data_IF_005863859451
#
_entry.id   IF_005863859451
#
_cell.length_a   1.000
_cell.length_b   1.000
_cell.length_c   1.000
_cell.angle_alpha   90.00
_cell.angle_beta   90.00
_cell.angle_gamma   90.00
#
_symmetry.space_group_name_H-M   'P 1'
#
loop_
_entity.id
_entity.type
_entity.pdbx_description
1 polymer ?
#
# COMPACT_ATOMS: atom_id res chain seq x y z
N UNK A 1 10.08 8.34 2.12
CA UNK A 1 9.06 9.12 2.22
C UNK A 1 9.38 10.13 3.01
N UNK A 2 8.83 10.99 4.21
CA UNK A 2 9.22 11.10 5.64
C UNK A 2 7.23 11.02 5.39
N UNK A 3 7.53 11.45 7.17
CA UNK A 3 6.34 11.27 8.53
C UNK A 3 5.70 12.13 8.40
N UNK A 4 5.76 13.37 7.46
CA UNK A 4 5.17 14.46 7.23
C UNK A 4 4.20 13.84 6.06
N UNK A 5 4.72 13.62 4.88
CA UNK A 5 4.06 12.81 3.45
C UNK A 5 2.73 12.06 3.86
N UNK A 6 3.18 10.91 4.57
CA UNK A 6 2.11 10.29 5.51
C UNK A 6 1.08 10.53 5.82
N UNK A 7 1.29 11.91 6.70
CA UNK A 7 0.20 12.29 6.93
C UNK A 7 -1.22 12.83 5.90
N UNK A 8 0.26 13.53 5.27
CA UNK A 8 -0.70 14.88 3.89
C UNK A 8 -1.48 13.63 3.46
N UNK A 9 -1.03 12.50 2.87
CA UNK A 9 -1.73 11.24 2.47
C UNK A 9 -2.46 10.85 3.18
N UNK A 10 -2.56 10.79 4.22
CA UNK A 10 -4.15 10.26 5.08
C UNK A 10 -4.89 11.19 4.93
N UNK A 11 -4.57 12.65 5.30
CA UNK A 11 -5.43 13.89 5.16
C UNK A 11 -6.44 14.10 4.20
N UNK A 12 -5.54 13.90 2.96
CA UNK A 12 -6.02 13.54 1.21
C UNK A 12 -6.75 12.74 1.56
N UNK A 13 -6.72 11.45 1.83
CA UNK A 13 -7.86 10.24 1.60
C UNK A 13 -8.81 10.39 2.45
N UNK A 14 -8.92 11.22 3.61
CA UNK A 14 -9.99 11.61 4.53
C UNK A 14 -10.79 12.50 3.67
N UNK A 15 -10.09 13.77 3.55
CA UNK A 15 -10.70 14.45 2.27
C UNK A 15 -11.50 14.54 1.20
N UNK A 16 -10.67 13.33 0.61
CA UNK A 16 -11.41 13.49 -0.81
C UNK A 16 -12.22 12.26 -0.85
N UNK A 17 -12.49 11.49 0.51
CA UNK A 17 -12.99 10.23 0.32
C UNK A 17 -12.34 9.20 -0.41
N UNK A 18 -11.02 9.03 -0.52
CA UNK A 18 -10.50 7.97 -1.26
C UNK A 18 -10.33 6.46 -0.75
N UNK A 19 -10.83 5.23 -1.39
CA UNK A 19 -10.94 4.15 -0.61
C UNK A 19 -9.51 3.51 -0.21
N UNK A 20 -8.42 3.80 -1.23
CA UNK A 20 -7.05 3.28 -1.84
C UNK A 20 -6.47 3.63 -1.83
N UNK A 21 -5.05 4.48 -1.66
CA UNK A 21 -3.83 4.03 -1.89
C UNK A 21 -3.07 3.03 -2.61
N UNK A 22 -1.90 3.75 -3.95
CA UNK A 22 -1.15 2.58 -3.63
C UNK A 22 0.34 3.55 -3.93
N UNK A 23 1.21 3.27 -2.85
CA UNK A 23 2.48 4.10 -2.86
C UNK A 23 3.62 3.36 -2.49
N UNK A 24 3.93 4.15 -3.14
CA UNK A 24 5.80 3.82 -3.42
C UNK A 24 7.02 4.61 -2.32
N UNK A 25 8.00 3.92 -2.19
CA UNK A 25 8.90 4.46 -0.85
C UNK A 25 8.41 5.14 0.13
N UNK A 26 7.22 4.13 0.80
CA UNK A 26 6.33 4.44 2.42
C UNK A 26 7.70 5.04 3.41
N UNK A 27 7.17 5.47 4.29
CA UNK A 27 8.01 5.55 5.76
C UNK A 27 7.86 4.66 6.19
N UNK A 28 9.08 3.65 6.11
CA UNK A 28 8.74 2.63 7.00
C UNK A 28 9.70 2.36 8.21
N UNK A 29 9.69 1.55 9.67
CA UNK A 29 10.68 1.50 10.33
C UNK A 29 10.14 -0.15 10.79
N UNK A 30 11.21 -0.43 11.23
CA UNK A 30 11.62 -2.12 11.33
C UNK A 30 10.38 -3.00 10.73
N UNK A 31 9.97 -2.98 9.45
CA UNK A 31 9.25 -3.73 8.72
C UNK A 31 7.43 -3.26 8.87
N UNK A 32 7.74 -2.15 9.64
CA UNK A 32 6.35 -1.63 9.17
C UNK A 32 6.47 -0.73 9.24
N UNK A 33 4.68 0.00 8.92
CA UNK A 33 4.34 1.42 8.33
C UNK A 33 3.67 1.74 9.21
N UNK A 34 4.68 2.90 10.50
CA UNK A 34 4.13 3.50 11.70
C UNK A 34 3.20 4.80 11.03
N UNK A 35 2.33 5.21 11.51
CA UNK A 35 1.57 6.15 11.31
C UNK A 35 0.24 6.32 11.28
N UNK A 36 -0.01 4.92 10.17
CA UNK A 36 -1.43 4.77 9.87
C UNK A 36 -2.68 4.33 11.24
N UNK A 37 -3.66 4.88 11.19
CA UNK A 37 -4.58 4.34 12.00
C UNK A 37 -4.89 2.85 11.53
N UNK A 38 -5.67 2.29 12.97
CA UNK A 38 -5.98 0.47 12.90
C UNK A 38 -6.65 0.38 11.95
N UNK A 39 -7.47 1.55 11.96
CA UNK A 39 -8.68 1.36 10.56
C UNK A 39 -8.64 0.85 9.00
N UNK A 40 -6.87 1.52 9.10
CA UNK A 40 -6.74 1.24 7.80
C UNK A 40 -6.00 -0.02 7.66
N UNK A 41 -6.32 -1.01 6.97
CA UNK A 41 -5.24 -1.98 6.30
C UNK A 41 -4.28 -1.87 5.27
N UNK A 42 -3.06 -2.33 5.57
CA UNK A 42 -1.79 -1.75 5.26
C UNK A 42 -1.39 -3.51 4.13
N UNK A 43 -0.83 -3.16 3.29
CA UNK A 43 -0.67 -4.60 2.18
C UNK A 43 0.74 -4.03 1.92
N UNK A 44 1.92 -4.94 2.14
CA UNK A 44 3.13 -4.58 1.89
C UNK A 44 3.77 -5.82 2.19
N UNK A 45 4.74 -6.36 1.52
CA UNK A 45 5.52 -7.61 1.37
C UNK A 45 6.53 -7.79 3.16
N UNK A 46 5.80 -8.56 3.73
CA UNK A 46 6.08 -8.36 5.33
C UNK A 46 7.81 -9.28 5.62
N UNK A 47 7.80 -10.14 4.58
CA UNK A 47 9.14 -10.80 4.57
C UNK A 47 10.76 -9.65 4.64
N UNK A 48 10.68 -8.38 4.14
CA UNK A 48 11.69 -8.13 3.68
C UNK A 48 11.96 -6.48 4.63
N UNK A 49 12.89 -6.50 4.51
CA UNK A 49 13.72 -5.49 6.08
C UNK A 49 13.01 -3.82 5.22
N UNK A 50 12.70 -3.62 4.18
CA UNK A 50 12.93 -2.45 3.30
C UNK A 50 11.15 -2.91 2.74
N UNK A 51 10.59 -1.40 2.77
CA UNK A 51 8.97 -1.38 2.37
C UNK A 51 9.17 -0.77 1.27
N UNK A 52 9.17 -0.89 -0.28
CA UNK A 52 9.02 0.01 -1.14
C UNK A 52 8.13 0.54 -2.15
N UNK A 53 7.07 -0.62 -2.15
CA UNK A 53 5.81 -0.64 -2.44
C UNK A 53 5.04 -0.85 -1.41
N UNK A 54 3.67 -0.43 -1.11
CA UNK A 54 2.29 -0.42 -0.36
C UNK A 54 1.12 -0.13 -1.00
N UNK A 55 0.17 -0.92 -0.73
CA UNK A 55 -0.91 -0.74 -0.89
C UNK A 55 -1.69 -0.29 0.41
N UNK A 56 -2.48 0.39 0.66
CA UNK A 56 -2.92 1.52 1.79
C UNK A 56 -4.76 1.38 1.27
N UNK A 57 -5.86 0.62 2.50
CA UNK A 57 -6.77 0.22 2.38
C UNK A 57 -7.53 0.70 3.21
N UNK A 58 -7.98 1.90 3.02
CA UNK A 58 -9.02 2.77 4.16
C UNK A 58 -10.51 2.35 4.20
N UNK A 59 -11.68 2.28 3.06
CA UNK A 59 -12.64 1.35 3.12
C UNK A 59 -13.15 0.09 3.93
N UNK A 60 -13.86 -0.34 4.35
CA UNK A 60 -14.41 -1.39 5.36
C UNK A 60 -14.82 -2.30 3.95
N UNK A 61 -15.65 -1.74 2.90
CA UNK A 61 -16.46 -1.93 1.88
C UNK A 61 -15.85 -2.86 1.13
N UNK A 62 -14.77 -2.77 0.80
CA UNK A 62 -13.57 -3.58 0.34
C UNK A 62 -13.49 -5.08 0.68
N UNK A 63 -13.45 -5.99 0.10
CA UNK A 63 -13.21 -7.31 0.60
C UNK A 63 -11.83 -7.20 -0.66
N UNK A 64 -10.64 -7.87 0.38
CA UNK A 64 -9.06 -7.58 -0.06
C UNK A 64 -8.21 -9.05 0.20
N UNK A 65 -7.66 -9.48 -0.78
CA UNK A 65 -6.81 -10.57 -1.01
C UNK A 65 -5.82 -10.47 -1.42
N UNK A 66 -4.20 -10.64 -0.36
CA UNK A 66 -3.16 -10.17 -1.21
C UNK A 66 -2.31 -11.14 -1.86
N UNK A 67 -1.79 -10.73 -2.93
CA UNK A 67 -1.48 -12.06 -3.85
C UNK A 67 0.21 -12.27 -3.58
N UNK A 68 0.66 -13.15 -2.28
CA UNK A 68 1.87 -13.27 -1.45
C UNK A 68 2.87 -13.72 -2.66
N UNK A 69 2.55 -14.53 -4.06
CA UNK A 69 3.24 -15.39 -4.68
C UNK A 69 3.82 -13.90 -5.80
N UNK A 70 3.05 -12.98 -5.95
CA UNK A 70 3.01 -12.16 -6.95
C UNK A 70 3.51 -10.08 -6.43
N UNK A 71 3.63 -10.76 -5.04
CA UNK A 71 4.64 -9.56 -4.04
C UNK A 71 5.56 -9.88 -3.36
N UNK A 72 6.75 -8.70 -3.89
CA UNK A 72 7.88 -8.61 -3.02
C UNK A 72 8.01 -7.17 -2.40
N UNK A 73 9.39 -6.79 -1.82
CA UNK A 73 9.95 -5.62 -1.75
C UNK A 73 9.63 -4.41 -2.35
N UNK A 74 9.20 -4.76 -3.78
CA UNK A 74 9.03 -3.59 -4.83
C UNK A 74 7.37 -3.32 -5.44
N UNK A 75 6.65 -4.08 -5.57
CA UNK A 75 5.76 -4.81 -5.52
C UNK A 75 4.92 -5.58 -4.57
N UNK A 76 3.76 -5.13 -4.96
CA UNK A 76 2.13 -5.42 -3.80
C UNK A 76 1.28 -5.51 -4.90
N UNK A 77 0.88 -6.84 -4.75
CA UNK A 77 0.00 -7.19 -5.75
C UNK A 77 -1.61 -7.11 -4.95
N UNK A 78 -2.60 -6.22 -5.37
CA UNK A 78 -4.25 -7.22 -4.60
C UNK A 78 -5.35 -7.00 -4.88
N UNK A 79 -6.19 -8.14 -5.14
CA UNK A 79 -7.18 -7.96 -5.02
C UNK A 79 -7.82 -7.78 -4.79
N UNK A 80 -9.04 -6.90 -4.82
CA UNK A 80 -9.82 -6.00 -4.41
C UNK A 80 -11.53 -5.98 -5.01
N UNK A 81 -12.24 -6.57 -4.18
CA UNK A 81 -13.80 -6.90 -4.87
C UNK A 81 -14.33 -6.03 -4.27
N UNK A 82 -15.11 -5.67 -5.21
CA UNK A 82 -16.75 -4.57 -4.16
C UNK A 82 -17.73 -4.70 -5.44
N UNK A 83 -18.88 -5.06 -4.44
CA UNK A 83 -20.34 -6.30 -4.88
C UNK A 83 -19.74 -7.29 -5.97
N UNK A 84 -20.18 -7.04 -6.67
CA UNK A 84 -19.74 -8.28 -7.94
C UNK A 84 -18.93 -8.01 -8.81
N UNK A 85 -17.62 -7.14 -8.95
CA UNK A 85 -16.22 -6.72 -9.47
C UNK A 85 -15.33 -6.81 -8.69
N UNK A 86 -14.18 -7.36 -9.56
CA UNK A 86 -12.90 -7.91 -8.58
C UNK A 86 -11.99 -6.99 -9.34
N UNK A 87 -11.18 -5.95 -9.13
CA UNK A 87 -9.83 -5.52 -9.63
C UNK A 87 -8.24 -5.93 -9.09
N UNK A 88 -7.68 -5.98 -10.05
CA UNK A 88 -6.45 -6.42 -9.26
C UNK A 88 -5.46 -5.47 -9.47
N UNK A 89 -5.41 -4.96 -8.04
CA UNK A 89 -4.14 -3.74 -8.13
C UNK A 89 -2.85 -4.05 -8.13
N UNK A 90 -1.71 -3.12 -8.54
CA UNK A 90 -0.54 -3.75 -8.55
C UNK A 90 0.36 -2.40 -8.18
N UNK A 91 0.52 -1.74 -7.13
CA UNK A 91 1.56 -1.04 -6.46
C UNK A 91 2.88 -1.41 -6.63
N UNK A 92 3.64 -0.72 -7.78
CA UNK A 92 5.16 -1.42 -8.18
C UNK A 92 6.03 0.28 -7.93
N UNK A 93 7.46 0.01 -7.22
CA UNK A 93 8.73 0.96 -7.46
C UNK A 93 9.96 0.39 -8.25
N UNK A 94 10.42 1.40 -9.33
CA UNK A 94 11.13 1.07 -10.10
C UNK A 94 11.99 1.75 -9.74
N UNK A 95 13.44 0.70 -9.17
CA UNK A 95 14.78 1.31 -8.77
C UNK A 95 15.42 1.89 -9.58
N UNK A 96 15.45 3.44 -9.63
CA UNK A 96 16.12 4.11 -10.51
C UNK A 96 17.64 3.58 -10.89
N UNK A 97 18.40 2.75 -9.97
CA UNK A 97 19.71 2.47 -10.64
C UNK A 97 20.15 1.28 -10.74
N UNK A 98 18.70 -0.13 -11.06
CA UNK A 98 18.85 -1.09 -11.53
C UNK A 98 18.18 -0.83 -12.86
N UNK A 99 19.72 -1.83 -13.77
CA UNK A 99 19.26 -1.54 -15.00
C UNK A 99 18.24 -3.14 -14.96
N UNK A 100 17.14 -2.32 -16.05
CA UNK A 100 15.92 -4.03 -16.41
C UNK A 100 15.65 -4.36 -17.75
#
# INVERSE_FOLDING_TARGET
MSKSATQQLMLNMEADNIDCALVQEPHSYRNSLPGYPSTYRLFYDPNSDIIKAAIIVRSRHLSTFIDYKNTDYNMVTLEVITGSTAFTFFSYYFEPSKKH
#
